data_IF_913038482779
#
_entry.id   IF_913038482779
#
_cell.length_a   1.000
_cell.length_b   1.000
_cell.length_c   1.000
_cell.angle_alpha   90.00
_cell.angle_beta   90.00
_cell.angle_gamma   90.00
#
_symmetry.space_group_name_H-M   'P 1'
#
loop_
_entity.id
_entity.type
_entity.pdbx_description
1 polymer ?
#
# COMPACT_ATOMS: atom_id res chain seq x y z
N UNK A 1 20.78 5.52 19.43
CA UNK A 1 22.67 5.26 19.32
C UNK A 1 23.35 5.40 20.80
N UNK A 2 24.01 4.22 20.97
CA UNK A 2 24.45 3.79 22.40
C UNK A 2 25.69 5.06 22.42
N UNK A 3 26.07 5.87 23.47
CA UNK A 3 27.40 6.51 24.39
C UNK A 3 28.58 6.14 23.96
N UNK A 4 28.78 4.49 23.76
CA UNK A 4 29.61 3.79 23.40
C UNK A 4 30.22 3.80 21.63
N UNK A 5 29.52 4.19 20.69
CA UNK A 5 29.49 4.07 19.39
C UNK A 5 29.85 5.39 19.00
N UNK A 6 29.16 6.70 19.54
CA UNK A 6 29.89 8.20 19.52
C UNK A 6 30.88 8.13 19.98
N UNK A 7 31.40 8.18 21.04
CA UNK A 7 33.01 7.77 21.43
C UNK A 7 33.85 7.52 20.49
N UNK A 8 33.97 6.54 19.67
CA UNK A 8 34.78 5.64 18.84
C UNK A 8 34.58 6.48 17.41
N UNK A 9 33.43 7.09 17.69
CA UNK A 9 33.52 8.25 16.07
C UNK A 9 34.59 9.50 16.47
N UNK A 10 34.76 10.11 17.45
CA UNK A 10 34.87 10.74 17.69
C UNK A 10 36.34 10.75 17.79
N UNK A 11 36.86 9.34 18.55
CA UNK A 11 38.37 9.06 18.43
C UNK A 11 38.89 8.69 17.15
N UNK A 12 37.90 8.28 16.35
CA UNK A 12 38.51 7.96 14.92
C UNK A 12 38.80 9.07 13.96
N UNK A 13 38.47 10.33 14.36
CA UNK A 13 37.90 11.46 14.05
C UNK A 13 39.53 12.31 14.22
N UNK A 14 39.83 12.45 15.62
CA UNK A 14 40.91 12.73 15.92
C UNK A 14 42.52 12.53 15.50
N UNK A 15 42.45 10.93 15.56
CA UNK A 15 43.15 10.14 14.94
C UNK A 15 43.62 10.70 13.36
N UNK A 16 42.59 10.46 12.68
CA UNK A 16 42.32 11.26 11.05
C UNK A 16 42.96 12.16 10.99
N UNK A 17 42.37 13.09 11.51
CA UNK A 17 43.02 14.48 11.76
C UNK A 17 44.61 14.47 12.36
N UNK A 18 44.87 14.24 13.08
CA UNK A 18 46.22 14.12 13.31
C UNK A 18 47.47 13.01 12.48
N UNK A 19 46.84 12.38 11.82
CA UNK A 19 47.87 11.52 10.79
C UNK A 19 47.78 12.29 9.60
N UNK A 20 46.58 12.72 9.60
CA UNK A 20 46.46 14.04 8.04
C UNK A 20 47.69 14.72 8.28
N UNK A 21 47.52 15.80 9.56
CA UNK A 21 48.37 17.02 9.77
C UNK A 21 50.11 15.77 9.88
N UNK A 22 50.17 14.95 10.15
CA UNK A 22 51.63 14.38 10.18
C UNK A 22 52.31 14.27 8.91
N UNK A 23 51.28 13.41 7.74
CA UNK A 23 52.08 13.13 6.65
C UNK A 23 52.13 14.53 5.91
N UNK A 24 51.32 15.35 6.15
CA UNK A 24 51.51 16.61 5.70
C UNK A 24 52.60 17.55 5.59
N UNK A 25 53.76 17.14 7.18
CA UNK A 25 54.84 17.88 7.08
C UNK A 25 55.85 17.14 6.77
N UNK A 26 55.32 15.81 6.76
CA UNK A 26 56.76 15.19 6.49
C UNK A 26 57.22 15.02 4.93
N UNK A 27 55.59 15.48 3.69
CA UNK A 27 56.22 15.40 2.45
C UNK A 27 55.76 16.78 1.75
N UNK A 28 56.79 17.87 1.65
CA UNK A 28 56.37 19.28 1.56
C UNK A 28 56.15 19.51 -0.17
N UNK A 29 56.97 17.86 -0.87
CA UNK A 29 56.69 17.93 -2.10
C UNK A 29 54.83 17.72 -2.67
N UNK A 30 54.10 17.71 -1.08
CA UNK A 30 52.58 17.84 -2.31
C UNK A 30 52.12 18.95 -2.11
N UNK A 31 52.72 20.59 -1.96
CA UNK A 31 52.55 21.41 -2.86
C UNK A 31 51.60 21.27 -3.91
N UNK A 32 52.43 20.84 -5.17
CA UNK A 32 52.20 20.33 -6.31
C UNK A 32 50.91 19.58 -6.26
N UNK A 33 50.93 18.20 -5.59
CA UNK A 33 50.17 17.39 -5.02
C UNK A 33 48.35 18.62 -5.42
N UNK A 34 48.85 19.29 -4.14
CA UNK A 34 47.48 19.86 -4.03
C UNK A 34 47.06 21.18 -5.00
N UNK A 35 47.55 21.20 -5.59
CA UNK A 35 47.09 22.16 -6.64
C UNK A 35 46.51 21.50 -7.68
N UNK A 36 47.22 20.22 -7.89
CA UNK A 36 46.86 19.23 -8.61
C UNK A 36 45.50 18.81 -8.46
N UNK A 37 45.76 18.30 -7.02
CA UNK A 37 43.85 17.91 -6.68
C UNK A 37 42.96 18.60 -5.99
N UNK A 38 43.29 20.21 -6.32
CA UNK A 38 42.58 21.28 -5.99
C UNK A 38 41.81 21.52 -7.65
N UNK A 39 42.68 21.71 -8.30
CA UNK A 39 42.25 21.66 -9.92
C UNK A 39 41.54 20.27 -10.51
N UNK A 40 41.75 19.25 -9.78
CA UNK A 40 41.27 17.81 -10.18
C UNK A 40 39.50 17.79 -9.53
N UNK A 41 39.92 18.32 -8.09
CA UNK A 41 38.97 18.10 -6.90
C UNK A 41 37.87 19.19 -7.02
N UNK A 42 38.13 20.38 -7.30
CA UNK A 42 37.01 21.29 -8.08
C UNK A 42 35.79 21.22 -8.96
N UNK A 43 36.50 20.21 -9.82
CA UNK A 43 35.71 19.36 -11.17
C UNK A 43 35.34 18.54 -10.57
N UNK A 44 36.01 17.27 -9.89
CA UNK A 44 35.25 16.03 -9.35
C UNK A 44 34.14 16.10 -8.28
N UNK A 45 34.01 17.50 -7.74
CA UNK A 45 33.07 17.86 -6.65
C UNK A 45 31.32 17.51 -7.35
N UNK A 46 32.42 18.35 -8.38
CA UNK A 46 30.74 18.73 -9.65
C UNK A 46 30.55 17.57 -10.37
N UNK A 47 31.50 16.64 -10.69
CA UNK A 47 31.35 15.58 -11.08
C UNK A 47 30.76 14.38 -10.19
N UNK A 48 31.43 14.21 -9.14
CA UNK A 48 30.33 13.43 -8.39
C UNK A 48 28.72 13.67 -7.49
N UNK A 49 28.94 15.58 -7.78
CA UNK A 49 27.61 16.25 -7.35
C UNK A 49 26.73 15.62 -8.98
N UNK A 50 26.31 15.54 -10.18
CA UNK A 50 26.10 15.12 -11.37
C UNK A 50 25.82 13.29 -10.78
N UNK A 51 26.57 12.73 -10.82
CA UNK A 51 26.68 11.61 -10.75
C UNK A 51 25.50 10.98 -9.61
N UNK A 52 25.76 11.44 -8.35
CA UNK A 52 24.44 11.29 -7.62
C UNK A 52 23.37 11.87 -8.03
N UNK A 53 23.47 12.80 -8.33
CA UNK A 53 21.98 13.45 -8.94
C UNK A 53 20.98 12.57 -10.24
N UNK A 54 21.87 11.95 -11.12
CA UNK A 54 21.38 10.87 -11.87
C UNK A 54 21.02 9.71 -11.26
N UNK A 55 21.78 9.63 -10.06
CA UNK A 55 21.12 8.01 -9.34
C UNK A 55 20.23 8.24 -8.58
N UNK A 56 20.00 9.54 -8.29
CA UNK A 56 18.96 9.87 -7.29
C UNK A 56 17.71 9.74 -8.59
N UNK A 57 17.63 10.37 -9.46
CA UNK A 57 16.51 10.53 -10.76
C UNK A 57 16.48 9.40 -11.05
N UNK A 58 17.51 8.38 -11.77
CA UNK A 58 17.07 6.76 -11.87
C UNK A 58 16.18 6.05 -10.73
N UNK A 59 17.13 6.32 -9.59
CA UNK A 59 16.30 5.58 -8.36
C UNK A 59 14.63 5.66 -8.36
N UNK A 60 13.98 7.49 -8.20
CA UNK A 60 13.10 7.73 -8.56
C UNK A 60 11.94 7.26 -9.95
N UNK A 61 13.14 7.03 -10.72
CA UNK A 61 12.73 6.78 -12.00
C UNK A 61 12.11 4.86 -11.70
N UNK A 62 12.49 4.32 -11.18
CA UNK A 62 12.67 3.08 -11.28
C UNK A 62 11.78 2.41 -9.73
N UNK A 63 11.61 3.52 -9.12
CA UNK A 63 10.64 3.29 -7.96
C UNK A 63 8.72 4.04 -8.77
N UNK A 64 9.24 5.22 -9.89
CA UNK A 64 8.11 5.54 -10.65
C UNK A 64 7.41 4.17 -11.20
N UNK A 65 8.65 3.76 -12.07
CA UNK A 65 8.76 2.49 -13.05
C UNK A 65 7.64 1.42 -12.44
N UNK A 66 8.58 1.31 -11.36
CA UNK A 66 8.64 -0.32 -10.57
C UNK A 66 6.38 0.05 -9.98
N UNK A 67 6.12 1.38 -9.79
CA UNK A 67 5.03 1.44 -9.02
C UNK A 67 3.61 1.74 -10.38
N UNK A 68 4.14 1.80 -11.61
CA UNK A 68 3.45 1.67 -12.59
C UNK A 68 3.78 0.10 -13.22
N UNK A 69 4.29 -0.50 -12.76
CA UNK A 69 4.18 -2.18 -13.71
C UNK A 69 3.41 -2.94 -12.70
N UNK A 70 2.62 -2.59 -11.51
CA UNK A 70 1.32 -2.82 -10.96
C UNK A 70 0.20 -1.76 -11.52
N UNK A 71 0.56 -0.83 -11.95
CA UNK A 71 -0.87 0.24 -12.52
C UNK A 71 -0.93 0.82 -13.80
N UNK A 72 -1.30 -0.19 -15.05
CA UNK A 72 -1.80 0.16 -16.04
C UNK A 72 -2.70 1.28 -15.95
N UNK A 73 -2.44 2.04 -16.24
CA UNK A 73 -3.46 3.79 -16.30
C UNK A 73 -4.92 3.14 -16.70
N UNK A 74 -5.60 2.73 -15.86
CA UNK A 74 -6.95 2.57 -16.24
C UNK A 74 -7.09 3.80 -15.62
N UNK A 75 -8.01 4.87 -16.63
CA UNK A 75 -8.41 6.08 -15.97
C UNK A 75 -9.32 5.49 -14.82
N UNK A 76 -9.70 6.51 -13.92
CA UNK A 76 -10.42 6.92 -12.53
C UNK A 76 -11.73 6.18 -13.23
N UNK A 77 -11.93 5.63 -14.07
CA UNK A 77 -13.13 4.56 -14.43
C UNK A 77 -13.93 4.07 -13.55
N UNK A 78 -14.23 4.66 -12.57
CA UNK A 78 -15.32 3.89 -11.77
C UNK A 78 -15.91 2.86 -12.31
N UNK A 79 -15.82 1.61 -12.22
CA UNK A 79 -16.58 0.46 -13.18
C UNK A 79 -18.07 0.56 -12.89
N UNK A 80 -18.56 1.12 -14.05
CA UNK A 80 -20.14 1.02 -14.39
C UNK A 80 -20.52 -0.45 -13.93
N UNK A 81 -22.16 -0.51 -12.99
CA UNK A 81 -22.36 -1.52 -12.67
C UNK A 81 -23.00 -1.90 -14.04
N UNK A 82 -22.59 -3.47 -13.51
CA UNK A 82 -23.14 -4.90 -14.91
C UNK A 82 -25.01 -4.12 -15.16
N UNK A 83 -25.08 -3.94 -16.53
CA UNK A 83 -26.60 -3.88 -17.34
C UNK A 83 -26.70 -5.78 -17.33
N UNK A 84 -25.98 -6.47 -17.88
CA UNK A 84 -26.55 -7.94 -18.06
C UNK A 84 -25.92 -8.89 -16.34
N UNK A 85 -26.53 -8.91 -16.38
CA UNK A 85 -25.99 -10.07 -14.49
C UNK A 85 -26.42 -11.25 -15.29
N UNK A 86 -25.14 -11.89 -14.87
CA UNK A 86 -25.51 -13.23 -14.85
C UNK A 86 -25.27 -13.77 -13.71
N UNK A 87 -24.76 -13.20 -12.16
CA UNK A 87 -24.69 -13.83 -11.41
C UNK A 87 -24.83 -12.57 -10.02
N UNK A 88 -25.31 -13.28 -8.99
CA UNK A 88 -25.04 -11.80 -7.63
C UNK A 88 -24.86 -12.23 -6.47
N UNK A 89 -24.74 -11.90 -5.92
CA UNK A 89 -24.50 -12.23 -4.02
C UNK A 89 -23.81 -11.31 -3.21
N UNK A 90 -23.60 -11.56 -1.88
CA UNK A 90 -22.80 -10.78 -1.11
C UNK A 90 -21.78 -11.81 -0.49
N UNK A 91 -20.35 -11.34 -0.26
CA UNK A 91 -19.52 -11.83 0.61
C UNK A 91 -19.11 -10.88 2.07
N UNK A 92 -19.16 -12.12 2.74
CA UNK A 92 -18.40 -11.46 4.37
C UNK A 92 -17.39 -11.23 4.54
N UNK A 93 -16.75 -9.82 4.57
CA UNK A 93 -15.25 -9.59 4.53
C UNK A 93 -15.33 -8.58 5.61
N UNK A 94 -13.93 -8.24 6.33
CA UNK A 94 -13.51 -7.36 6.93
C UNK A 94 -14.98 -7.16 7.94
N UNK A 95 -15.28 -7.97 8.71
CA UNK A 95 -16.75 -7.94 9.54
C UNK A 95 -18.13 -6.99 8.79
N UNK A 96 -17.84 -6.63 7.51
CA UNK A 96 -18.72 -6.13 6.71
C UNK A 96 -19.65 -6.70 5.96
N UNK A 97 -20.65 -6.36 4.98
CA UNK A 97 -21.31 -7.52 4.30
C UNK A 97 -21.27 -6.93 2.64
N UNK A 98 -20.61 -7.79 1.98
CA UNK A 98 -20.45 -6.71 0.29
C UNK A 98 -21.47 -7.41 -0.78
N UNK A 99 -21.90 -6.74 -0.85
CA UNK A 99 -22.64 -7.53 -2.27
C UNK A 99 -21.98 -7.01 -3.46
N UNK A 100 -21.99 -8.37 -4.57
CA UNK A 100 -21.19 -8.50 -5.66
C UNK A 100 -22.35 -8.37 -7.12
N UNK A 101 -21.83 -8.01 -8.14
CA UNK A 101 -22.69 -8.74 -9.59
C UNK A 101 -21.57 -9.27 -10.39
N UNK A 102 -22.15 -10.40 -11.12
CA UNK A 102 -21.34 -10.48 -11.84
C UNK A 102 -21.78 -10.63 -13.12
N UNK A 103 -21.36 -10.06 -14.03
CA UNK A 103 -22.20 -9.77 -15.66
C UNK A 103 -21.03 -8.40 -16.14
N UNK A 104 -22.04 -8.36 -17.79
CA UNK A 104 -21.20 -7.72 -18.44
C UNK A 104 -21.96 -6.33 -18.45
N UNK A 105 -20.71 -5.30 -18.78
CA UNK A 105 -21.95 -3.88 -19.56
C UNK A 105 -23.02 -3.60 -20.50
N UNK A 106 -22.19 -4.86 -21.53
CA UNK A 106 -22.85 -4.88 -22.84
C UNK A 106 -23.06 -6.43 -23.07
N UNK A 107 -23.76 -7.03 -24.19
CA UNK A 107 -24.02 -8.37 -24.97
C UNK A 107 -23.34 -8.96 -24.70
N UNK A 108 -22.12 -8.61 -25.41
CA UNK A 108 -20.28 -8.67 -25.86
C UNK A 108 -19.36 -8.82 -25.27
N UNK A 109 -19.23 -7.92 -24.19
CA UNK A 109 -18.85 -7.55 -23.03
C UNK A 109 -18.27 -8.96 -22.39
N UNK A 110 -16.35 -9.01 -22.22
CA UNK A 110 -16.13 -9.41 -20.90
C UNK A 110 -17.52 -9.36 -19.61
N UNK A 111 -17.43 -10.80 -18.77
CA UNK A 111 -18.09 -10.71 -17.43
C UNK A 111 -17.09 -10.30 -16.53
N UNK A 112 -17.34 -8.87 -16.10
CA UNK A 112 -17.28 -8.53 -14.66
C UNK A 112 -17.13 -8.35 -13.31
N UNK A 113 -16.46 -8.95 -11.95
CA UNK A 113 -17.06 -8.49 -10.67
C UNK A 113 -17.10 -7.10 -10.38
N UNK A 114 -18.63 -6.60 -10.19
CA UNK A 114 -18.76 -5.01 -9.86
C UNK A 114 -19.26 -5.40 -7.84
N UNK A 115 -18.21 -5.20 -7.03
CA UNK A 115 -18.77 -4.67 -5.61
C UNK A 115 -19.22 -3.06 -5.06
N UNK A 116 -20.25 -3.33 -4.34
CA UNK A 116 -21.05 -2.78 -3.75
C UNK A 116 -20.92 -2.78 -2.01
N UNK A 117 -20.71 -1.83 -1.48
CA UNK A 117 -21.09 -2.22 0.26
C UNK A 117 -19.70 -0.94 0.53
N UNK A 118 -19.38 -1.29 2.31
CA UNK A 118 -20.40 -2.06 3.05
C UNK A 118 -21.17 -2.13 3.11
N UNK A 119 -22.37 -3.47 3.85
CA UNK A 119 -23.24 -3.07 4.43
C UNK A 119 -23.11 -3.98 5.86
N UNK A 120 -23.94 -3.25 6.87
CA UNK A 120 -24.09 -3.70 7.99
C UNK A 120 -24.56 -5.35 7.84
N UNK A 121 -23.84 -5.95 8.58
CA UNK A 121 -24.37 -7.55 8.87
C UNK A 121 -25.68 -7.67 9.38
N UNK A 122 -26.29 -6.77 10.27
CA UNK A 122 -27.57 -6.48 11.18
C UNK A 122 -28.89 -5.99 10.40
N UNK A 123 -28.63 -4.73 9.74
CA UNK A 123 -29.69 -4.39 9.15
C UNK A 123 -29.52 -3.78 7.55
N UNK A 124 -28.32 -4.21 6.93
CA UNK A 124 -28.29 -4.29 5.49
C UNK A 124 -27.86 -3.18 5.37
N UNK A 125 -28.33 -2.07 6.34
CA UNK A 125 -27.85 -0.40 5.66
C UNK A 125 -26.73 0.04 5.27
N UNK A 126 -26.80 0.75 4.11
CA UNK A 126 -24.91 1.27 4.02
C UNK A 126 -24.13 1.83 5.02
N UNK A 127 -22.77 1.07 5.27
CA UNK A 127 -21.93 1.58 6.43
C UNK A 127 -21.48 3.41 5.92
N UNK A 128 -21.71 4.08 6.93
CA UNK A 128 -20.60 5.49 6.54
C UNK A 128 -19.61 5.37 7.04
N UNK A 129 -18.25 5.59 6.87
CA UNK A 129 -17.00 6.11 7.25
C UNK A 129 -17.17 6.67 8.53
N UNK A 130 -16.23 6.28 9.59
CA UNK A 130 -15.95 6.96 10.78
C UNK A 130 -14.65 7.06 11.05
N UNK A 131 -13.95 8.28 11.16
CA UNK A 131 -12.48 8.31 11.59
C UNK A 131 -12.71 8.30 13.38
N UNK A 132 -12.04 8.08 14.07
CA UNK A 132 -11.87 8.29 15.77
C UNK A 132 -10.03 8.46 14.72
N UNK A 133 -9.81 10.13 15.82
CA UNK A 133 -8.54 10.26 15.74
C UNK A 133 -8.16 9.97 17.33
N UNK A 134 -7.49 9.27 17.35
CA UNK A 134 -6.54 9.16 19.33
C UNK A 134 -5.74 9.81 19.07
N UNK A 135 -4.68 10.69 19.80
CA UNK A 135 -3.89 11.61 19.70
C UNK A 135 -2.62 10.93 19.23
N UNK A 136 -2.31 9.67 19.03
CA UNK A 136 -0.88 9.18 18.38
C UNK A 136 -1.64 7.94 17.43
N UNK A 137 -2.54 7.51 17.14
CA UNK A 137 -3.47 6.59 16.26
C UNK A 137 -4.71 6.78 15.52
N UNK A 138 -5.01 6.97 13.95
CA UNK A 138 -6.11 6.98 13.47
C UNK A 138 -6.72 5.80 13.02
N UNK A 139 -7.62 5.42 13.60
CA UNK A 139 -8.53 4.36 13.69
C UNK A 139 -9.92 4.54 12.70
N UNK A 140 -9.78 3.68 11.45
CA UNK A 140 -10.86 3.83 10.85
C UNK A 140 -11.86 2.97 10.97
N UNK A 141 -13.62 3.40 10.94
CA UNK A 141 -14.03 2.11 11.46
C UNK A 141 -15.48 2.51 10.80
N UNK A 142 -16.18 1.50 10.35
CA UNK A 142 -17.32 1.79 9.25
C UNK A 142 -18.45 1.47 10.25
N UNK A 143 -19.38 2.74 10.31
CA UNK A 143 -20.51 2.57 11.27
C UNK A 143 -22.04 2.48 10.59
N UNK A 144 -22.67 1.61 10.98
CA UNK A 144 -24.30 1.64 10.45
C UNK A 144 -25.00 2.80 11.02
N UNK A 145 -25.45 3.53 10.18
CA UNK A 145 -25.98 4.76 10.67
C UNK A 145 -27.91 4.24 11.34
N UNK A 146 -28.08 3.15 11.29
CA UNK A 146 -29.66 2.85 11.71
C UNK A 146 -29.53 2.17 13.06
N UNK A 147 -28.68 1.21 13.15
CA UNK A 147 -28.21 0.31 14.30
C UNK A 147 -27.11 0.68 15.44
N UNK A 148 -26.00 1.69 14.77
CA UNK A 148 -25.14 2.39 15.42
C UNK A 148 -24.03 0.88 15.03
N UNK A 149 -24.24 0.02 14.88
CA UNK A 149 -22.98 -1.12 14.54
C UNK A 149 -21.52 -0.27 14.55
N UNK A 150 -20.67 -0.44 14.98
CA UNK A 150 -19.48 -0.19 14.39
C UNK A 150 -18.57 -1.20 14.18
N UNK A 151 -17.81 -1.52 13.11
CA UNK A 151 -17.04 -2.54 12.45
C UNK A 151 -15.55 -1.73 12.51
N UNK A 152 -14.31 -2.43 12.80
CA UNK A 152 -12.99 -1.92 12.81
C UNK A 152 -12.90 -1.73 10.71
N UNK A 153 -12.14 -0.77 10.34
CA UNK A 153 -12.01 -0.91 8.88
C UNK A 153 -10.59 -1.48 8.63
N UNK A 154 -10.15 -2.08 8.04
CA UNK A 154 -8.71 -2.87 7.90
C UNK A 154 -8.06 -1.82 7.66
N UNK A 155 -6.51 -1.67 7.89
CA UNK A 155 -5.56 -0.46 8.14
C UNK A 155 -4.68 -0.85 6.85
N UNK A 156 -4.45 -1.85 6.51
CA UNK A 156 -3.03 -2.99 5.75
C UNK A 156 -4.04 -2.50 3.82
N UNK A 157 -5.32 -2.08 3.72
CA UNK A 157 -5.76 -2.07 2.64
C UNK A 157 -6.67 -1.33 2.33
N UNK A 158 -6.58 -0.01 3.28
CA UNK A 158 -7.36 1.27 3.03
C UNK A 158 -7.12 1.60 1.51
N UNK A 159 -8.37 1.82 1.08
CA UNK A 159 -9.26 2.62 0.14
C UNK A 159 -9.27 1.61 -1.18
N UNK A 160 -8.92 0.18 -0.96
CA UNK A 160 -8.82 -0.92 -1.87
C UNK A 160 -9.40 -1.98 -1.49
N UNK A 161 -10.17 -1.96 -0.33
CA UNK A 161 -10.71 -3.23 0.11
C UNK A 161 -11.89 -3.51 -0.96
N UNK A 162 -12.86 -2.83 -1.49
CA UNK A 162 -13.22 -3.45 -2.72
C UNK A 162 -12.78 -4.62 -3.74
N UNK A 163 -11.16 -3.95 -4.23
CA UNK A 163 -10.50 -4.36 -5.00
C UNK A 163 -10.29 -5.82 -4.57
N UNK A 164 -9.71 -6.19 -3.39
CA UNK A 164 -9.23 -6.73 -2.42
C UNK A 164 -10.77 -8.15 -2.67
N UNK A 165 -11.91 -7.58 -2.03
CA UNK A 165 -13.12 -8.29 -2.12
C UNK A 165 -13.13 -8.92 -3.55
N UNK A 166 -12.87 -8.11 -4.59
CA UNK A 166 -13.45 -8.22 -6.02
C UNK A 166 -12.59 -9.59 -6.66
N UNK A 167 -11.33 -9.40 -6.15
CA UNK A 167 -9.91 -10.47 -5.90
C UNK A 167 -10.65 -11.18 -6.01
N UNK A 168 -11.19 -11.70 -4.58
CA UNK A 168 -11.66 -13.19 -3.77
C UNK A 168 -12.83 -13.45 -4.39
N UNK A 169 -14.18 -12.98 -4.85
CA UNK A 169 -15.03 -13.08 -5.57
C UNK A 169 -14.74 -13.90 -7.15
N UNK A 170 -13.49 -13.02 -7.33
CA UNK A 170 -13.61 -13.76 -8.56
C UNK A 170 -12.80 -14.87 -8.79
N UNK A 171 -12.21 -15.17 -7.59
CA UNK A 171 -11.92 -16.50 -7.42
C UNK A 171 -12.86 -17.70 -7.01
N UNK A 172 -13.28 -17.23 -6.03
CA UNK A 172 -14.28 -18.07 -5.76
C UNK A 172 -15.38 -18.47 -6.43
N UNK A 173 -15.87 -17.55 -8.07
CA UNK A 173 -16.66 -17.87 -8.72
C UNK A 173 -15.75 -18.70 -10.41
N UNK A 174 -14.53 -18.75 -9.90
CA UNK A 174 -13.81 -19.57 -10.95
C UNK A 174 -13.63 -21.16 -10.46
N UNK A 175 -13.45 -21.19 -9.00
CA UNK A 175 -13.74 -22.81 -8.35
C UNK A 175 -14.74 -22.95 -8.34
N UNK A 176 -15.75 -22.85 -8.10
CA UNK A 176 -17.06 -22.87 -8.57
C UNK A 176 -17.26 -23.38 -6.66
N UNK A 177 -16.57 -22.83 -5.47
CA UNK A 177 -17.06 -22.76 -4.49
C UNK A 177 -17.66 -21.80 -3.80
N UNK A 178 -18.22 -20.82 -4.88
CA UNK A 178 -18.85 -19.91 -4.57
C UNK A 178 -20.33 -20.87 -4.50
N UNK A 179 -20.96 -20.51 -3.02
CA UNK A 179 -22.12 -20.97 -2.46
C UNK A 179 -22.98 -20.12 -2.85
N UNK A 180 -23.98 -19.67 -3.83
CA UNK A 180 -25.05 -18.75 -4.36
C UNK A 180 -25.98 -19.01 -3.46
N UNK A 181 -26.39 -17.52 -3.01
CA UNK A 181 -26.69 -17.22 -1.72
C UNK A 181 -28.09 -17.20 -2.04
N UNK A 182 -29.48 -18.18 -2.53
CA UNK A 182 -30.54 -17.99 -2.75
C UNK A 182 -31.05 -18.48 -1.36
N UNK A 183 -31.60 -17.13 -1.10
CA UNK A 183 -32.12 -16.82 0.45
C UNK A 183 -31.57 -16.75 1.57
N UNK A 184 -32.24 -15.46 2.49
CA UNK A 184 -31.92 -14.88 3.79
C UNK A 184 -32.20 -16.10 4.70
N UNK A 185 -31.68 -17.39 4.64
CA UNK A 185 -31.41 -18.52 5.90
C UNK A 185 -30.48 -17.63 6.53
N UNK A 186 -30.77 -17.47 7.89
CA UNK A 186 -30.12 -16.57 8.86
C UNK A 186 -28.29 -17.19 9.11
N UNK A 187 -27.64 -16.45 8.29
CA UNK A 187 -26.49 -16.25 8.45
C UNK A 187 -26.07 -16.04 10.12
N UNK A 188 -25.67 -17.59 10.41
CA UNK A 188 -25.13 -17.17 12.34
C UNK A 188 -23.35 -17.33 12.16
N UNK A 189 -23.07 -16.52 13.09
CA UNK A 189 -21.41 -15.77 12.88
C UNK A 189 -21.40 -17.47 13.64
N UNK A 190 -20.39 -18.17 13.31
CA UNK A 190 -19.59 -19.45 14.10
C UNK A 190 -18.44 -18.64 15.03
N UNK A 191 -17.62 -18.00 13.73
CA UNK A 191 -16.33 -17.29 14.07
C UNK A 191 -16.44 -16.45 13.16
N UNK A 192 -15.18 -15.50 13.61
CA UNK A 192 -14.32 -13.86 12.99
C UNK A 192 -14.40 -14.71 11.08
N UNK A 193 -13.78 -15.51 10.39
CA UNK A 193 -13.34 -16.24 9.12
C UNK A 193 -14.71 -16.74 8.50
N UNK A 194 -15.63 -17.94 8.76
CA UNK A 194 -16.68 -18.70 8.46
C UNK A 194 -18.09 -18.80 8.96
N UNK A 195 -18.73 -18.25 7.54
CA UNK A 195 -20.47 -18.54 8.11
C UNK A 195 -20.53 -20.19 7.89
N UNK A 196 -21.51 -20.37 8.48
CA UNK A 196 -21.55 -21.87 8.32
C UNK A 196 -23.41 -21.60 8.18
N UNK A 197 -23.93 -22.39 7.06
CA UNK A 197 -25.26 -22.62 6.75
C UNK A 197 -25.89 -23.70 7.58
N UNK A 198 -26.93 -23.62 8.18
CA UNK A 198 -27.67 -24.34 9.10
C UNK A 198 -28.85 -25.00 7.99
N UNK A 199 -28.14 -25.94 7.65
CA UNK A 199 -29.45 -26.78 7.27
C UNK A 199 -31.09 -26.88 8.39
#
# INVERSE_FOLDING_TARGET
MKAKEFMKMILAGMIGTFLYESIMRFFPSFDILKRILSLIGGNLANYSSFVLFFLIISFFTLLYLGNQRGSGISSLAIPRKPQYIAEHGFHCSFGAVWNFLYGSAFIFDENYVYIEGPFCSRCSAKMILSSKNWIIWKTYLWMCPKCSSAVRRPTQFLYREDEIIKKRVERDLRTGDFVAVGKKEKLVLRDNTTYLYRN
#
